data_IF_021984167521
#
_entry.id   IF_021984167521
#
_cell.length_a   1.000
_cell.length_b   1.000
_cell.length_c   1.000
_cell.angle_alpha   90.00
_cell.angle_beta   90.00
_cell.angle_gamma   90.00
#
_symmetry.space_group_name_H-M   'P 1'
#
loop_
_entity.id
_entity.type
_entity.pdbx_description
1 polymer ?
#
# COMPACT_ATOMS: atom_id res chain seq x y z
N UNK A 1 -8.50 14.33 -13.90
CA UNK A 1 -9.65 13.12 -14.25
C UNK A 1 -8.50 12.06 -14.54
N UNK A 2 -8.00 11.83 -15.41
CA UNK A 2 -6.62 10.74 -15.39
C UNK A 2 -5.77 10.16 -14.41
N UNK A 3 -5.23 11.89 -14.03
CA UNK A 3 -4.19 11.40 -12.83
C UNK A 3 -4.63 11.15 -11.76
N UNK A 4 -6.21 11.40 -11.25
CA UNK A 4 -6.56 11.40 -10.06
C UNK A 4 -7.36 10.26 -9.85
N UNK A 5 -7.56 9.21 -10.98
CA UNK A 5 -7.73 7.80 -11.29
C UNK A 5 -6.37 7.24 -10.80
N UNK A 6 -5.27 7.73 -11.40
CA UNK A 6 -4.00 6.68 -11.39
C UNK A 6 -3.63 6.65 -9.61
N UNK A 7 -3.33 7.75 -9.32
CA UNK A 7 -3.38 8.16 -7.98
C UNK A 7 -4.38 7.89 -6.95
N UNK A 8 -5.71 7.37 -7.25
CA UNK A 8 -6.79 6.21 -6.59
C UNK A 8 -6.26 4.76 -7.08
N UNK A 9 -5.81 4.32 -8.06
CA UNK A 9 -5.41 3.03 -8.73
C UNK A 9 -4.13 2.32 -8.13
N UNK A 10 -2.95 3.42 -7.37
CA UNK A 10 -2.12 2.96 -7.08
C UNK A 10 -1.98 3.00 -5.58
N UNK A 11 -2.58 3.78 -5.21
CA UNK A 11 -2.76 4.22 -3.48
C UNK A 11 -3.62 2.81 -2.69
N UNK A 12 -4.60 2.48 -3.88
CA UNK A 12 -5.66 1.49 -3.64
C UNK A 12 -5.20 -0.19 -3.68
N UNK A 13 -3.85 -0.26 -4.63
CA UNK A 13 -3.34 -1.57 -5.35
C UNK A 13 -2.32 -1.77 -3.86
N UNK A 14 -1.37 -0.72 -3.37
CA UNK A 14 -0.89 -0.71 -2.65
C UNK A 14 -0.68 -1.56 -1.31
N UNK A 15 -2.33 -1.68 -0.70
CA UNK A 15 -3.15 -2.58 0.38
C UNK A 15 -2.83 -3.96 0.42
N UNK A 16 -3.64 -4.29 -1.10
CA UNK A 16 -3.50 -5.74 -1.29
C UNK A 16 -2.23 -6.69 -1.12
N UNK A 17 -1.59 -5.52 -2.38
CA UNK A 17 -0.30 -6.72 -2.68
C UNK A 17 0.64 -6.61 -1.33
N UNK A 18 0.75 -5.65 -0.49
CA UNK A 18 0.83 -5.68 0.76
C UNK A 18 1.03 -7.39 1.66
N UNK A 19 -0.41 -7.11 1.80
CA UNK A 19 -1.42 -7.96 2.71
C UNK A 19 -1.04 -9.25 2.09
N UNK A 20 -1.15 -9.38 1.10
CA UNK A 20 -0.97 -11.02 -0.07
C UNK A 20 0.01 -11.24 0.17
N UNK A 21 1.48 -10.62 -0.35
CA UNK A 21 2.84 -10.74 -0.30
C UNK A 21 3.41 -10.75 1.60
N UNK A 22 2.54 -10.60 2.39
CA UNK A 22 3.13 -10.86 4.05
C UNK A 22 2.27 -11.81 4.11
N UNK A 23 1.23 -12.56 3.44
CA UNK A 23 0.67 -13.50 3.83
C UNK A 23 0.89 -14.89 2.91
N UNK A 24 2.43 -14.64 2.47
CA UNK A 24 2.61 -15.78 1.74
C UNK A 24 1.88 -15.65 -0.01
N UNK A 25 1.11 -15.12 0.15
CA UNK A 25 -0.16 -15.16 -1.13
C UNK A 25 1.26 -14.88 -2.55
N UNK A 26 0.22 -15.29 -3.42
CA UNK A 26 1.08 -15.32 -4.72
C UNK A 26 -0.08 -14.37 -5.94
N UNK A 27 0.69 -13.16 -6.40
CA UNK A 27 -0.55 -12.92 -6.93
C UNK A 27 0.43 -12.22 -8.19
N UNK A 28 -0.31 -12.03 -9.54
CA UNK A 28 0.62 -11.19 -10.22
C UNK A 28 0.64 -9.63 -9.98
N UNK A 29 2.32 -9.37 -9.62
CA UNK A 29 2.59 -8.13 -9.48
C UNK A 29 3.51 -7.55 -10.91
N UNK A 30 3.53 -6.36 -11.32
CA UNK A 30 4.79 -5.92 -12.20
C UNK A 30 5.83 -6.64 -11.76
N UNK A 31 6.68 -6.88 -10.60
CA UNK A 31 7.52 -7.53 -10.67
C UNK A 31 7.56 -9.47 -10.34
N UNK A 32 5.94 -9.72 -10.63
CA UNK A 32 6.01 -11.22 -10.95
C UNK A 32 5.28 -11.91 -9.78
N UNK A 33 5.35 -13.24 -10.01
CA UNK A 33 4.32 -13.87 -9.02
C UNK A 33 5.25 -14.79 -7.93
N UNK A 34 5.92 -13.47 -6.91
CA UNK A 34 6.11 -14.23 -5.56
C UNK A 34 5.45 -13.09 -4.56
N UNK A 35 5.83 -13.95 -3.38
CA UNK A 35 5.04 -12.78 -1.95
C UNK A 35 6.44 -11.66 -1.78
N UNK A 36 6.74 -11.98 -2.02
CA UNK A 36 8.31 -10.56 -1.64
C UNK A 36 8.08 -9.63 -2.90
N UNK A 37 8.24 -10.38 -4.41
CA UNK A 37 7.42 -9.47 -5.44
C UNK A 37 6.20 -8.32 -5.31
N UNK A 38 5.63 -8.96 -4.63
CA UNK A 38 3.91 -8.24 -4.00
C UNK A 38 4.63 -7.11 -2.89
N UNK A 39 5.14 -7.67 -2.30
CA UNK A 39 5.29 -6.46 -1.13
C UNK A 39 6.09 -5.41 -1.65
N UNK A 40 7.45 -5.75 -2.71
CA UNK A 40 8.14 -4.70 -3.35
C UNK A 40 6.93 -3.81 -4.41
N UNK A 41 6.36 -4.04 -5.11
CA UNK A 41 5.08 -3.54 -5.87
C UNK A 41 3.89 -2.96 -4.91
N UNK A 42 4.07 -2.96 -3.86
CA UNK A 42 3.15 -2.34 -2.89
C UNK A 42 3.62 -1.16 -2.38
N UNK A 43 5.38 -1.17 -2.23
CA UNK A 43 6.13 0.03 -2.00
C UNK A 43 6.49 1.19 -3.42
N UNK A 44 6.23 0.02 -4.48
CA UNK A 44 6.28 1.09 -5.56
C UNK A 44 5.04 1.92 -5.79
N UNK A 45 3.54 0.71 -5.56
CA UNK A 45 2.28 1.89 -5.93
C UNK A 45 2.29 3.22 -4.92
N UNK A 46 2.84 2.87 -3.62
CA UNK A 46 2.72 4.18 -2.83
C UNK A 46 3.48 5.20 -3.54
N UNK A 47 4.43 4.82 -3.97
CA UNK A 47 5.87 6.09 -4.52
C UNK A 47 5.28 6.46 -5.52
N UNK A 48 4.39 5.62 -6.38
CA UNK A 48 3.92 6.22 -7.12
C UNK A 48 2.82 7.03 -7.55
N UNK A 49 1.43 6.79 -6.38
CA UNK A 49 0.70 7.44 -6.02
C UNK A 49 1.14 8.92 -5.15
N UNK A 50 1.83 8.68 -4.42
CA UNK A 50 2.40 10.06 -3.77
C UNK A 50 3.48 10.80 -4.90
N UNK A 51 4.18 10.36 -5.78
CA UNK A 51 4.69 11.24 -6.63
C UNK A 51 3.85 11.46 -7.75
N UNK A 52 2.73 11.36 -8.48
CA UNK A 52 1.87 11.54 -9.31
C UNK A 52 1.08 13.01 -8.10
N UNK A 53 0.91 12.50 -6.70
CA UNK A 53 0.04 13.47 -5.80
C UNK A 53 0.76 14.53 -6.02
N UNK A 54 2.10 14.54 -5.51
CA UNK A 54 2.89 15.63 -5.67
C UNK A 54 3.20 16.64 -6.75
N UNK A 55 2.90 15.84 -7.99
CA UNK A 55 3.21 16.34 -9.26
C UNK A 55 1.72 17.49 -9.53
N UNK A 56 0.76 16.45 -8.98
CA UNK A 56 -0.35 17.33 -9.65
C UNK A 56 -1.08 18.26 -8.62
N UNK A 57 -0.92 18.32 -7.26
CA UNK A 57 -1.33 18.46 -6.12
C UNK A 57 -0.65 19.49 -4.89
N UNK A 58 0.65 19.14 -4.98
CA UNK A 58 1.23 19.12 -4.39
C UNK A 58 1.22 18.82 -2.69
N UNK A 59 1.95 18.00 -2.16
CA UNK A 59 1.91 17.37 -1.05
C UNK A 59 1.32 17.98 0.59
N UNK A 60 1.93 19.36 0.32
CA UNK A 60 1.02 20.76 1.41
C UNK A 60 -0.28 20.10 1.22
N UNK A 61 -1.15 19.90 -0.21
CA UNK A 61 -1.89 19.89 0.47
C UNK A 61 -3.19 18.57 0.73
N UNK A 62 -2.32 17.93 1.07
CA UNK A 62 -2.32 15.84 1.55
C UNK A 62 -3.51 15.83 2.62
N UNK A 63 -3.64 17.21 3.50
CA UNK A 63 -4.74 17.42 4.44
C UNK A 63 -6.11 17.66 4.00
N UNK A 64 -6.12 17.94 2.78
CA UNK A 64 -7.65 18.81 2.25
C UNK A 64 -7.96 17.69 0.72
N UNK A 65 -7.36 16.24 0.84
CA UNK A 65 -7.61 15.21 0.20
C UNK A 65 -8.09 13.85 1.17
N UNK A 66 -8.61 14.19 1.74
CA UNK A 66 -9.10 13.32 3.13
C UNK A 66 -9.06 11.45 2.60
N UNK A 67 -9.75 11.75 1.13
CA UNK A 67 -9.68 10.12 0.57
C UNK A 67 -8.50 9.62 0.83
N UNK A 68 -7.92 10.10 0.17
CA UNK A 68 -5.93 9.80 -0.36
C UNK A 68 -5.29 9.71 1.34
N UNK A 69 -5.49 10.83 1.94
CA UNK A 69 -4.85 10.85 3.41
C UNK A 69 -5.18 9.81 4.39
N UNK A 70 -7.01 9.24 4.07
CA UNK A 70 -7.60 8.11 5.38
C UNK A 70 -6.41 6.82 4.55
N UNK A 71 -6.34 6.84 3.11
CA UNK A 71 -6.17 5.49 2.25
C UNK A 71 -4.21 5.55 2.81
N UNK A 72 -3.45 6.67 3.27
CA UNK A 72 -2.01 6.19 3.36
C UNK A 72 -1.84 6.05 4.48
N UNK A 73 -2.84 6.59 5.47
CA UNK A 73 -2.94 6.07 7.08
C UNK A 73 -3.27 4.81 7.17
N UNK A 74 -3.94 4.18 6.36
CA UNK A 74 -4.08 2.67 6.25
C UNK A 74 -3.10 1.73 5.78
N UNK A 75 -2.52 2.58 4.88
CA UNK A 75 -1.25 1.56 4.24
C UNK A 75 -0.24 1.63 4.86
N UNK A 76 0.31 2.93 6.08
CA UNK A 76 1.31 2.93 6.96
C UNK A 76 0.97 2.22 8.19
N UNK A 77 -0.24 2.50 8.30
CA UNK A 77 -0.29 1.55 9.74
C UNK A 77 -0.31 0.36 9.41
N UNK A 78 0.07 -0.34 8.13
CA UNK A 78 0.10 -1.97 7.69
C UNK A 78 1.57 -2.05 7.91
N UNK A 79 2.27 -0.75 7.33
CA UNK A 79 3.64 -0.83 6.92
C UNK A 79 4.10 -1.12 8.69
N UNK A 80 3.88 -0.24 9.53
CA UNK A 80 4.95 -0.12 10.29
C UNK A 80 3.99 -0.87 11.24
N UNK A 81 2.64 -1.55 11.50
CA UNK A 81 1.89 -2.00 12.67
C UNK A 81 2.43 -3.67 12.40
N UNK A 82 2.83 -3.95 11.25
CA UNK A 82 3.41 -5.61 10.61
C UNK A 82 3.84 -6.65 12.26
N UNK A 83 5.23 -6.04 12.42
CA UNK A 83 5.39 -6.99 13.50
C UNK A 83 4.43 -7.44 15.01
N UNK A 84 3.54 -6.06 15.03
CA UNK A 84 2.05 -6.13 16.17
C UNK A 84 1.56 -6.77 15.60
N UNK A 85 1.18 -7.21 14.28
CA UNK A 85 0.23 -7.92 14.01
C UNK A 85 0.80 -9.37 13.73
N UNK A 86 1.70 -9.43 13.19
CA UNK A 86 2.38 -11.13 13.35
C UNK A 86 2.69 -11.47 14.71
N UNK A 87 2.94 -10.81 15.70
CA UNK A 87 2.90 -11.27 17.40
C UNK A 87 1.41 -11.71 18.14
N UNK A 88 0.46 -11.02 17.30
CA UNK A 88 -1.12 -11.33 17.37
C UNK A 88 -1.21 -12.36 16.50
N UNK A 89 -1.07 -12.35 15.74
CA UNK A 89 -1.52 -13.88 14.79
C UNK A 89 -0.46 -14.99 15.18
N UNK A 90 0.35 -14.99 15.28
CA UNK A 90 1.12 -15.78 15.96
C UNK A 90 0.33 -16.48 17.36
N UNK A 91 0.35 -15.09 18.36
CA UNK A 91 -0.32 -15.72 19.98
C UNK A 91 -1.37 -16.22 19.32
N UNK A 92 -2.42 -16.62 18.53
CA UNK A 92 -3.52 -16.87 18.02
C UNK A 92 -3.67 -18.38 17.40
N UNK A 93 -2.41 -18.88 17.58
CA UNK A 93 -2.41 -19.79 16.74
C UNK A 93 -3.03 -19.93 15.20
N UNK A 94 -2.60 -18.52 14.46
CA UNK A 94 -3.16 -18.43 13.34
C UNK A 94 -1.94 -18.26 11.96
N UNK A 95 -0.62 -18.55 12.26
CA UNK A 95 0.79 -18.28 11.34
C UNK A 95 1.27 -19.98 12.16
#
# INVERSE_FOLDING_TARGET
MFIDFLIGLFAANALPHYLIGRFDGRILGLFGYSARANIAYSFLCTAIALGLFQYKYGLESIADHGMLLGVLLVVFSFYGGWPIITRYLTSSGKT
#
